data_IF_751203257926
#
_entry.id   IF_751203257926
#
_cell.length_a   1.000
_cell.length_b   1.000
_cell.length_c   1.000
_cell.angle_alpha   90.00
_cell.angle_beta   90.00
_cell.angle_gamma   90.00
#
_symmetry.space_group_name_H-M   'P 1'
#
loop_
_entity.id
_entity.type
_entity.pdbx_description
1 polymer ?
#
# COMPACT_ATOMS: atom_id res chain seq x y z
N UNK A 1 74.68 34.01 -14.97
CA UNK A 1 73.76 35.20 -15.25
C UNK A 1 72.53 34.52 -14.83
N UNK A 2 71.65 35.18 -14.45
CA UNK A 2 69.96 35.02 -13.33
C UNK A 2 69.31 34.25 -14.31
N UNK A 3 68.35 33.56 -13.31
CA UNK A 3 67.45 32.69 -13.60
C UNK A 3 66.08 33.40 -13.50
N UNK A 4 64.98 32.82 -14.70
CA UNK A 4 63.76 33.30 -14.61
C UNK A 4 62.69 32.00 -15.14
N UNK A 5 61.90 31.84 -14.61
CA UNK A 5 60.71 30.68 -15.21
C UNK A 5 59.06 31.73 -14.98
N UNK A 6 58.62 31.27 -15.50
CA UNK A 6 57.91 30.41 -17.20
C UNK A 6 56.56 31.37 -17.37
N UNK A 7 56.50 30.71 -18.85
CA UNK A 7 54.79 31.40 -19.51
C UNK A 7 54.25 30.28 -20.16
N UNK A 8 53.02 30.02 -20.53
CA UNK A 8 52.13 28.58 -20.61
C UNK A 8 51.41 28.78 -22.28
N UNK A 9 50.39 27.52 -22.65
CA UNK A 9 50.36 27.03 -23.38
C UNK A 9 48.84 26.41 -24.05
N UNK A 10 48.77 27.10 -25.40
CA UNK A 10 47.71 26.80 -26.23
C UNK A 10 46.86 25.64 -26.94
N UNK A 11 45.79 25.28 -26.21
CA UNK A 11 45.24 23.97 -26.72
C UNK A 11 43.57 23.86 -28.30
N UNK A 12 44.24 23.35 -29.25
CA UNK A 12 43.54 22.80 -29.92
C UNK A 12 43.75 22.83 -31.80
N UNK A 13 44.73 21.73 -31.89
CA UNK A 13 44.97 21.08 -33.06
C UNK A 13 45.02 19.35 -32.77
N UNK A 14 44.71 18.70 -33.72
CA UNK A 14 44.39 16.90 -33.68
C UNK A 14 45.49 16.44 -34.47
N UNK A 15 46.75 16.11 -34.10
CA UNK A 15 46.92 15.42 -32.32
C UNK A 15 48.16 15.89 -31.50
N UNK A 16 48.16 16.80 -30.80
CA UNK A 16 48.60 17.14 -29.70
C UNK A 16 49.87 18.17 -30.27
N UNK A 17 48.95 19.76 -30.38
CA UNK A 17 50.23 20.97 -29.73
C UNK A 17 51.47 20.68 -30.06
N UNK A 18 51.92 21.40 -31.65
CA UNK A 18 52.86 22.48 -32.68
C UNK A 18 52.07 22.84 -33.60
N UNK A 19 51.99 24.32 -34.11
CA UNK A 19 52.81 25.26 -33.82
C UNK A 19 52.45 26.61 -35.02
N UNK A 20 52.66 27.20 -35.05
CA UNK A 20 52.42 28.55 -36.30
C UNK A 20 51.04 29.17 -36.65
N UNK A 21 50.89 30.16 -36.27
CA UNK A 21 49.98 31.72 -36.88
C UNK A 21 51.23 32.45 -38.22
N UNK A 22 50.32 32.76 -39.25
CA UNK A 22 51.06 34.17 -39.61
C UNK A 22 49.77 34.55 -40.69
N UNK A 23 49.53 35.87 -40.94
CA UNK A 23 48.55 36.46 -41.36
C UNK A 23 48.37 37.08 -42.71
N UNK A 24 47.39 37.65 -43.24
CA UNK A 24 47.86 38.01 -44.79
C UNK A 24 46.95 36.95 -45.46
N UNK A 25 45.80 37.51 -46.58
CA UNK A 25 45.19 38.73 -47.15
C UNK A 25 43.92 38.63 -47.48
N UNK A 26 43.03 40.04 -47.92
CA UNK A 26 42.09 39.89 -49.06
C UNK A 26 40.70 39.89 -49.12
N UNK A 27 40.32 41.03 -49.33
CA UNK A 27 39.36 41.37 -50.06
C UNK A 27 37.80 41.11 -50.13
N UNK A 28 36.69 42.12 -49.39
CA UNK A 28 35.40 42.64 -50.56
C UNK A 28 34.58 42.20 -50.10
N UNK A 29 33.34 42.15 -49.14
CA UNK A 29 32.10 41.73 -49.14
C UNK A 29 31.40 41.97 -47.91
N UNK A 30 30.84 43.37 -48.74
CA UNK A 30 29.69 44.35 -47.23
C UNK A 30 28.15 43.08 -47.11
N UNK A 31 27.81 42.82 -46.42
CA UNK A 31 26.65 42.45 -46.08
C UNK A 31 26.00 43.03 -44.46
N UNK A 32 25.18 44.73 -44.58
CA UNK A 32 24.52 45.09 -43.81
C UNK A 32 23.26 44.28 -43.27
N UNK A 33 22.58 43.69 -42.31
CA UNK A 33 21.52 43.85 -41.70
C UNK A 33 20.97 44.29 -40.72
N UNK A 34 20.91 45.22 -40.36
CA UNK A 34 20.16 45.68 -39.42
C UNK A 34 18.66 45.50 -39.16
N UNK A 35 18.60 44.69 -38.04
CA UNK A 35 17.08 44.18 -37.70
C UNK A 35 17.02 43.46 -36.29
N UNK A 36 16.41 43.78 -35.43
CA UNK A 36 15.54 43.51 -34.10
C UNK A 36 16.02 41.85 -33.74
N UNK A 37 16.39 41.84 -32.15
CA UNK A 37 16.38 41.46 -31.84
C UNK A 37 14.66 40.53 -31.32
N UNK A 38 14.33 39.23 -31.86
CA UNK A 38 12.71 38.90 -31.07
C UNK A 38 12.91 38.95 -30.17
N UNK A 39 11.79 40.03 -29.46
CA UNK A 39 10.99 39.24 -27.81
C UNK A 39 10.91 38.58 -27.97
N UNK A 40 11.02 37.39 -28.07
CA UNK A 40 10.54 36.00 -27.53
C UNK A 40 9.84 36.60 -26.06
N UNK A 41 8.92 37.02 -25.79
CA UNK A 41 8.40 37.29 -24.48
C UNK A 41 8.62 36.01 -23.38
N UNK A 42 9.57 35.56 -22.49
CA UNK A 42 9.49 34.89 -22.07
C UNK A 42 8.27 34.59 -21.17
N UNK A 43 7.28 34.07 -21.30
CA UNK A 43 5.80 33.79 -20.60
C UNK A 43 6.74 33.02 -19.37
N UNK A 44 7.45 33.50 -18.47
CA UNK A 44 7.59 32.56 -17.13
C UNK A 44 6.75 31.80 -16.81
N UNK A 45 6.89 30.41 -17.03
CA UNK A 45 5.78 29.56 -16.25
C UNK A 45 5.58 30.27 -15.01
N UNK A 46 4.46 30.64 -14.13
CA UNK A 46 4.30 30.73 -13.38
C UNK A 46 4.49 29.71 -12.32
N UNK A 47 5.30 29.95 -11.12
CA UNK A 47 5.77 28.46 -10.81
C UNK A 47 5.45 28.49 -9.43
N UNK A 48 4.85 29.71 -8.77
CA UNK A 48 3.89 30.34 -7.67
C UNK A 48 3.58 28.66 -6.83
N UNK A 49 3.82 28.07 -5.91
CA UNK A 49 3.25 27.15 -5.15
C UNK A 49 1.64 27.26 -4.58
N UNK A 50 1.42 28.52 -4.81
CA UNK A 50 0.16 29.19 -4.31
C UNK A 50 -1.05 29.18 -5.13
N UNK A 51 -0.32 29.71 -6.81
CA UNK A 51 -1.24 28.92 -7.78
C UNK A 51 -1.53 27.49 -8.11
N UNK A 52 -1.42 27.02 -7.85
CA UNK A 52 -1.27 25.35 -7.91
C UNK A 52 -1.65 24.47 -6.48
N UNK A 53 -1.81 25.38 -5.59
CA UNK A 53 -2.28 24.95 -4.46
C UNK A 53 -3.81 25.16 -4.18
N UNK A 54 -4.86 24.50 -3.27
CA UNK A 54 -6.20 25.10 -2.85
C UNK A 54 -5.86 24.94 -1.10
N UNK A 55 -5.49 25.95 -0.16
CA UNK A 55 -5.30 26.34 0.96
C UNK A 55 -6.54 25.64 1.88
N UNK A 56 -6.86 25.05 2.46
CA UNK A 56 -8.45 24.65 3.09
C UNK A 56 -8.47 26.10 4.35
N UNK A 57 -7.86 26.31 4.38
CA UNK A 57 -8.11 27.92 5.39
C UNK A 57 -8.37 28.52 4.66
N UNK A 58 -8.27 28.72 3.49
CA UNK A 58 -8.97 29.43 2.50
C UNK A 58 -9.98 29.77 2.37
N UNK A 59 -10.52 28.48 2.66
CA UNK A 59 -12.03 27.99 2.91
C UNK A 59 -12.94 28.24 3.86
N UNK A 60 -12.50 28.56 5.03
CA UNK A 60 -12.55 28.60 6.67
C UNK A 60 -12.22 27.68 7.63
N UNK A 61 -11.51 26.49 6.78
CA UNK A 61 -10.82 25.13 8.05
C UNK A 61 -10.00 25.96 9.09
N UNK A 62 -10.10 25.73 10.15
CA UNK A 62 -9.71 26.46 11.31
C UNK A 62 -8.35 25.62 12.06
N UNK A 63 -8.60 24.24 12.07
CA UNK A 63 -7.63 23.27 12.46
C UNK A 63 -6.84 23.59 13.89
N UNK A 64 -7.95 23.78 14.71
CA UNK A 64 -7.88 23.83 15.99
C UNK A 64 -8.23 22.60 16.76
N UNK A 65 -8.58 21.39 16.44
CA UNK A 65 -9.18 20.08 16.97
C UNK A 65 -10.54 20.52 17.53
N UNK A 66 -11.20 21.10 17.31
CA UNK A 66 -12.46 21.48 17.94
C UNK A 66 -13.00 22.08 16.89
N UNK A 67 -13.19 22.78 16.30
CA UNK A 67 -13.75 23.31 15.26
C UNK A 67 -14.42 22.43 13.85
N UNK A 68 -15.43 21.88 13.61
CA UNK A 68 -15.99 20.89 12.65
C UNK A 68 -15.65 21.72 11.37
N UNK A 69 -14.46 21.20 10.66
CA UNK A 69 -13.85 21.84 9.35
C UNK A 69 -14.57 21.17 8.14
N UNK A 70 -15.42 20.07 8.06
CA UNK A 70 -16.22 19.39 7.18
C UNK A 70 -16.68 20.05 6.23
N UNK A 71 -17.07 21.09 6.52
CA UNK A 71 -17.64 21.89 4.96
C UNK A 71 -17.23 22.73 4.45
N UNK A 72 -16.06 23.51 5.07
CA UNK A 72 -14.47 24.29 4.39
C UNK A 72 -13.43 23.23 3.54
N UNK A 73 -13.10 22.30 4.29
CA UNK A 73 -12.49 21.15 3.14
C UNK A 73 -13.30 20.96 2.32
N UNK A 74 -14.44 20.31 2.32
CA UNK A 74 -15.82 19.73 1.09
C UNK A 74 -15.49 20.83 0.44
N UNK A 75 -15.25 22.57 0.33
CA UNK A 75 -15.56 23.43 -0.35
C UNK A 75 -14.23 23.54 -1.06
N UNK A 76 -13.09 23.54 -0.26
CA UNK A 76 -11.51 23.47 -0.88
C UNK A 76 -11.33 22.10 -2.03
N UNK A 77 -12.07 21.07 -1.33
CA UNK A 77 -11.97 19.91 -2.60
C UNK A 77 -12.54 20.16 -3.98
N UNK A 78 -14.14 20.61 -3.52
CA UNK A 78 -14.47 21.05 -4.31
C UNK A 78 -14.06 22.40 -5.31
N UNK A 79 -13.46 22.75 -5.03
CA UNK A 79 -12.40 23.98 -5.81
C UNK A 79 -11.39 23.74 -6.60
N UNK A 80 -10.84 22.77 -5.86
CA UNK A 80 -9.49 21.85 -6.72
C UNK A 80 -10.05 21.41 -7.92
N UNK A 81 -11.42 20.78 -7.74
CA UNK A 81 -12.23 19.83 -8.62
C UNK A 81 -12.63 20.83 -10.06
N UNK A 82 -13.09 22.19 -9.59
CA UNK A 82 -13.42 23.14 -10.79
C UNK A 82 -12.65 23.44 -12.14
N UNK A 83 -11.28 23.25 -11.69
CA UNK A 83 -10.48 23.87 -12.56
C UNK A 83 -9.91 22.72 -13.49
N UNK A 84 -10.78 21.60 -13.22
CA UNK A 84 -10.18 20.16 -13.87
C UNK A 84 -10.19 20.17 -15.30
N UNK A 85 -9.18 19.94 -16.68
CA UNK A 85 -9.50 19.79 -17.91
C UNK A 85 -9.68 18.36 -18.53
N UNK A 86 -10.55 17.87 -19.02
CA UNK A 86 -10.55 16.35 -19.14
C UNK A 86 -10.41 15.46 -18.27
N UNK A 87 -11.04 15.81 -16.84
CA UNK A 87 -10.81 14.88 -15.69
C UNK A 87 -9.97 15.23 -14.62
N UNK A 88 -8.56 16.17 -15.51
CA UNK A 88 -7.36 16.24 -14.80
C UNK A 88 -7.51 17.52 -14.02
N UNK A 89 -7.23 17.12 -12.86
CA UNK A 89 -7.17 17.93 -11.96
C UNK A 89 -5.77 19.03 -11.79
N UNK A 90 -5.56 20.27 -11.99
CA UNK A 90 -4.61 21.06 -12.04
C UNK A 90 -4.24 21.45 -10.85
N UNK A 91 -4.82 21.31 -9.25
CA UNK A 91 -4.43 22.31 -7.88
C UNK A 91 -4.74 21.08 -7.20
N UNK A 92 -3.60 20.99 -6.12
CA UNK A 92 -3.29 20.25 -5.45
C UNK A 92 -4.74 20.20 -4.09
N UNK A 93 -5.21 19.74 -3.08
CA UNK A 93 -5.68 20.39 -1.64
C UNK A 93 -4.48 20.16 -0.67
N UNK A 94 -4.38 21.64 -0.21
CA UNK A 94 -3.48 21.56 0.80
C UNK A 94 -3.82 21.95 2.66
N UNK A 95 -3.44 21.22 3.14
CA UNK A 95 -3.58 21.05 4.82
C UNK A 95 -2.57 21.86 5.24
N UNK A 96 -2.13 23.19 5.64
CA UNK A 96 -0.99 23.37 6.68
C UNK A 96 -1.26 22.86 7.76
N UNK A 97 -0.54 22.97 8.64
CA UNK A 97 -0.21 22.69 10.29
C UNK A 97 -1.56 23.08 10.76
N UNK A 98 -1.93 22.01 11.75
CA UNK A 98 -3.20 21.92 12.43
C UNK A 98 -3.38 20.29 13.00
N UNK A 99 -4.42 20.52 13.51
CA UNK A 99 -5.96 19.54 14.18
C UNK A 99 -7.05 19.81 13.20
N UNK A 100 -7.53 19.32 12.13
CA UNK A 100 -8.33 19.19 11.79
C UNK A 100 -10.13 18.14 11.81
N UNK A 101 -10.64 18.85 12.40
CA UNK A 101 -11.45 17.65 12.86
C UNK A 101 -12.84 18.08 11.62
N UNK A 102 -13.34 16.60 11.30
CA UNK A 102 -14.49 15.98 10.50
C UNK A 102 -15.33 15.37 11.12
N UNK A 103 -16.91 16.08 11.15
CA UNK A 103 -17.64 14.96 11.66
C UNK A 103 -18.27 14.54 10.26
N UNK A 104 -18.60 15.16 9.26
CA UNK A 104 -19.05 14.51 8.01
C UNK A 104 -18.43 13.49 6.94
N UNK A 105 -19.17 12.39 6.42
CA UNK A 105 -18.83 11.21 5.60
C UNK A 105 -18.50 12.45 4.24
N UNK A 106 -17.60 11.66 3.01
CA UNK A 106 -17.36 11.78 2.16
C UNK A 106 -16.95 13.11 1.85
N UNK A 107 -16.81 14.02 3.00
CA UNK A 107 -15.70 15.45 3.38
C UNK A 107 -14.23 15.53 1.93
N UNK A 108 -13.50 14.48 2.15
CA UNK A 108 -12.63 14.61 0.96
C UNK A 108 -12.78 14.30 -0.24
N UNK A 109 -13.52 13.32 -0.42
CA UNK A 109 -14.38 12.95 -1.80
C UNK A 109 -15.88 12.17 -2.05
N UNK A 110 -16.62 12.09 -2.45
CA UNK A 110 -18.31 11.87 -2.59
C UNK A 110 -17.75 10.91 -3.86
N UNK A 111 -19.10 10.06 -4.19
CA UNK A 111 -19.68 9.59 -5.41
C UNK A 111 -20.46 9.92 -5.69
N UNK A 112 -20.75 11.08 -6.82
CA UNK A 112 -22.17 11.62 -7.35
C UNK A 112 -23.00 10.60 -8.14
N UNK A 113 -24.01 10.59 -7.91
CA UNK A 113 -25.45 9.92 -8.18
C UNK A 113 -25.71 10.16 -9.95
N UNK A 114 -24.85 10.08 -10.18
CA UNK A 114 -25.42 10.65 -11.73
C UNK A 114 -24.51 10.02 -13.11
N UNK A 115 -23.59 8.77 -12.82
CA UNK A 115 -23.13 7.72 -13.25
C UNK A 115 -21.42 8.19 -13.88
N UNK A 116 -21.27 7.03 -14.78
CA UNK A 116 -19.57 7.20 -14.93
C UNK A 116 -18.72 7.90 -15.72
N UNK A 117 -19.39 9.85 -15.76
CA UNK A 117 -18.74 10.48 -16.79
C UNK A 117 -17.91 11.75 -15.62
N UNK A 118 -17.79 11.34 -14.43
CA UNK A 118 -16.89 12.37 -13.92
C UNK A 118 -15.71 11.80 -13.04
N UNK A 119 -15.15 10.90 -14.13
CA UNK A 119 -13.49 10.59 -13.56
C UNK A 119 -12.79 11.90 -13.48
N UNK A 120 -11.76 11.78 -12.23
CA UNK A 120 -10.86 12.61 -11.50
C UNK A 120 -9.36 12.30 -11.40
N UNK A 121 -8.90 12.72 -12.40
CA UNK A 121 -7.37 12.24 -12.21
C UNK A 121 -6.14 13.51 -11.98
N UNK A 122 -5.29 12.58 -11.03
CA UNK A 122 -4.49 13.61 -10.44
C UNK A 122 -5.04 14.56 -8.85
N UNK A 123 -5.70 13.96 -8.42
CA UNK A 123 -6.40 14.81 -7.21
C UNK A 123 -5.28 14.35 -6.17
N UNK A 124 -4.50 15.38 -5.27
CA UNK A 124 -3.14 15.32 -4.28
C UNK A 124 -3.88 16.46 -3.12
N UNK A 125 -4.08 15.56 -2.06
CA UNK A 125 -4.09 15.90 -1.10
C UNK A 125 -2.35 16.00 -0.07
N UNK A 126 -2.01 17.48 -0.01
CA UNK A 126 -0.87 17.32 0.58
C UNK A 126 -0.90 18.08 2.31
N UNK A 127 -0.24 17.18 3.25
CA UNK A 127 0.43 17.93 4.46
C UNK A 127 1.38 18.59 4.64
N UNK A 128 1.52 18.92 5.74
CA UNK A 128 2.84 18.57 6.56
C UNK A 128 4.05 18.22 6.72
N UNK A 129 3.56 16.84 7.44
CA UNK A 129 4.34 15.40 7.54
C UNK A 129 3.25 14.98 9.05
N UNK A 130 3.29 13.61 9.03
CA UNK A 130 2.98 12.92 10.15
C UNK A 130 2.91 13.55 11.88
N UNK A 131 1.19 13.80 12.35
CA UNK A 131 1.54 14.42 13.49
C UNK A 131 1.50 16.06 13.70
N UNK A 132 2.24 16.21 12.16
CA UNK A 132 1.78 18.08 12.34
C UNK A 132 0.92 18.43 11.40
N UNK A 133 0.35 17.66 10.65
CA UNK A 133 -1.39 18.04 9.82
C UNK A 133 -2.00 16.31 10.36
N UNK A 134 -2.79 16.75 11.09
CA UNK A 134 -3.74 16.11 11.71
C UNK A 134 -5.23 15.53 11.07
N UNK A 135 -6.19 14.67 10.46
CA UNK A 135 -7.32 15.17 10.35
C UNK A 135 -7.92 13.98 11.09
N UNK A 136 -8.71 14.67 11.78
CA UNK A 136 -9.38 13.37 12.92
C UNK A 136 -10.96 13.25 12.69
N UNK A 137 -11.42 11.90 11.78
CA UNK A 137 -12.32 11.52 11.40
C UNK A 137 -13.36 11.46 12.65
N UNK A 138 -14.12 12.15 13.32
CA UNK A 138 -14.39 12.34 14.65
C UNK A 138 -16.02 12.19 14.39
N UNK A 139 -16.95 10.87 14.14
CA UNK A 139 -18.13 10.89 13.80
C UNK A 139 -18.75 10.03 14.82
N UNK A 140 -20.39 10.16 15.08
CA UNK A 140 -21.02 9.90 16.23
C UNK A 140 -21.84 8.23 14.98
N UNK A 141 -20.95 7.90 14.43
CA UNK A 141 -21.75 6.64 13.35
C UNK A 141 -22.31 5.46 13.71
N UNK A 142 -23.41 5.34 13.51
CA UNK A 142 -23.10 3.59 13.87
C UNK A 142 -22.71 2.77 12.95
N UNK A 143 -22.73 1.32 13.36
CA UNK A 143 -22.28 0.54 12.57
C UNK A 143 -22.77 0.20 11.14
N UNK A 144 -22.57 0.22 9.76
CA UNK A 144 -23.41 -0.42 8.68
C UNK A 144 -22.80 -1.44 7.92
N UNK A 145 -24.14 -1.80 7.64
CA UNK A 145 -23.51 -3.63 7.03
C UNK A 145 -23.77 -2.66 5.35
N UNK A 146 -23.91 -1.47 4.71
CA UNK A 146 -23.59 -1.19 3.45
C UNK A 146 -22.27 -0.48 3.73
N UNK A 147 -21.29 -0.99 2.83
CA UNK A 147 -19.82 -0.41 2.71
C UNK A 147 -19.75 1.00 2.24
N UNK A 148 -20.74 1.42 1.72
CA UNK A 148 -20.69 2.69 1.18
C UNK A 148 -20.99 3.71 2.04
N UNK A 149 -21.52 3.19 3.47
CA UNK A 149 -21.62 4.14 4.41
C UNK A 149 -20.57 4.60 5.53
N UNK A 150 -20.19 5.58 6.27
CA UNK A 150 -19.29 6.07 7.40
C UNK A 150 -18.18 5.62 6.53
N UNK A 151 -17.81 6.67 5.32
CA UNK A 151 -16.72 7.09 4.37
C UNK A 151 -15.77 8.07 4.38
N UNK A 152 -14.86 8.38 4.76
CA UNK A 152 -14.63 9.24 4.82
C UNK A 152 -14.09 9.85 3.14
N UNK A 153 -14.22 8.75 2.38
CA UNK A 153 -14.18 8.95 0.85
C UNK A 153 -14.70 7.83 0.11
N UNK A 154 -15.68 8.47 -0.65
CA UNK A 154 -16.26 7.32 -1.64
C UNK A 154 -16.26 7.58 -2.87
N UNK A 155 -15.29 6.25 -3.68
CA UNK A 155 -15.44 6.59 -5.40
C UNK A 155 -16.08 5.46 -6.13
N UNK A 156 -17.16 5.52 -6.76
CA UNK A 156 -17.65 4.57 -7.92
C UNK A 156 -16.79 4.77 -9.07
N UNK A 157 -15.83 4.16 -9.70
CA UNK A 157 -15.06 4.45 -11.08
C UNK A 157 -14.98 5.89 -11.12
N UNK A 158 -14.09 6.52 -10.27
CA UNK A 158 -13.93 7.87 -10.11
C UNK A 158 -12.94 8.59 -10.25
N UNK A 159 -11.88 7.96 -9.29
CA UNK A 159 -10.60 8.22 -8.29
C UNK A 159 -9.61 7.71 -9.09
N UNK A 160 -8.35 8.31 -10.37
CA UNK A 160 -7.24 7.89 -10.87
C UNK A 160 -6.43 8.49 -10.83
N UNK A 161 -4.92 8.11 -10.34
CA UNK A 161 -4.18 8.71 -10.12
C UNK A 161 -4.21 9.82 -8.63
N UNK A 162 -4.42 9.26 -7.41
CA UNK A 162 -4.99 9.96 -6.48
C UNK A 162 -3.82 10.02 -5.81
N UNK A 163 -3.05 10.87 -5.18
CA UNK A 163 -1.99 11.18 -3.88
C UNK A 163 -2.80 11.64 -2.54
N UNK A 164 -2.13 10.94 -1.60
CA UNK A 164 -2.55 11.38 0.16
C UNK A 164 -1.04 11.88 0.51
N UNK A 165 -0.13 12.65 0.96
CA UNK A 165 1.12 13.32 1.25
C UNK A 165 0.87 13.57 2.37
N UNK A 166 2.29 12.97 3.48
CA UNK A 166 2.66 13.78 4.59
C UNK A 166 1.37 14.37 5.77
N UNK A 167 0.81 13.39 6.44
CA UNK A 167 -0.58 14.08 7.24
C UNK A 167 -1.17 12.56 7.98
N UNK A 168 -1.48 12.64 8.85
CA UNK A 168 -2.14 11.59 9.72
C UNK A 168 -3.51 11.57 9.65
N UNK A 169 -4.28 10.34 9.59
CA UNK A 169 -5.64 10.53 9.84
C UNK A 169 -5.61 9.71 11.25
N UNK A 170 -6.79 9.96 12.10
CA UNK A 170 -7.46 9.23 13.06
C UNK A 170 -8.62 9.22 13.33
N UNK A 171 -8.84 7.95 13.42
CA UNK A 171 -10.72 7.92 13.62
C UNK A 171 -10.40 7.11 15.78
N UNK A 172 -11.33 7.38 16.38
CA UNK A 172 -11.48 6.85 17.81
C UNK A 172 -13.27 5.90 17.19
N UNK A 173 -13.72 6.16 16.45
CA UNK A 173 -15.03 5.15 16.59
C UNK A 173 -14.47 3.96 15.40
N UNK A 174 -14.65 2.25 15.50
CA UNK A 174 -14.81 1.76 15.04
C UNK A 174 -15.45 1.18 13.70
N UNK A 175 -16.79 2.27 14.07
CA UNK A 175 -17.60 1.78 12.81
C UNK A 175 -17.39 3.08 11.38
N UNK A 176 -16.39 3.81 11.67
CA UNK A 176 -15.66 4.77 10.46
C UNK A 176 -14.61 3.88 9.51
N UNK A 177 -15.11 4.64 8.42
CA UNK A 177 -13.72 4.12 7.04
C UNK A 177 -13.02 5.12 6.60
N UNK A 178 -11.70 4.85 6.41
CA UNK A 178 -11.40 6.13 5.86
C UNK A 178 -12.08 6.06 4.19
N UNK A 179 -11.65 5.31 3.07
CA UNK A 179 -12.01 5.14 2.16
C UNK A 179 -12.59 3.91 2.05
N UNK A 180 -13.71 3.67 0.65
CA UNK A 180 -14.46 2.73 -0.05
C UNK A 180 -14.60 3.19 -1.55
N UNK A 181 -14.09 2.04 -2.32
CA UNK A 181 -13.48 2.21 -3.73
C UNK A 181 -14.36 1.11 -4.78
N UNK A 182 -14.91 1.13 -5.38
CA UNK A 182 -15.98 0.23 -6.32
C UNK A 182 -16.21 0.39 -7.63
N UNK A 183 -16.44 -0.43 -8.55
CA UNK A 183 -16.84 -0.58 -9.74
C UNK A 183 -18.11 -0.39 -10.29
N UNK A 184 -18.93 -1.41 -9.89
CA UNK A 184 -20.30 -1.71 -9.61
C UNK A 184 -20.64 -2.32 -8.51
N UNK A 185 -22.10 -1.79 -8.55
CA UNK A 185 -23.05 -2.04 -7.60
C UNK A 185 -23.28 -3.43 -7.34
N UNK A 186 -22.61 -3.64 -6.57
CA UNK A 186 -22.79 -5.43 -6.04
C UNK A 186 -23.39 -5.91 -5.53
N UNK A 187 -24.56 -4.65 -4.53
CA UNK A 187 -25.48 -5.06 -3.33
C UNK A 187 -26.42 -5.31 -3.55
N UNK A 188 -27.35 -5.24 -4.74
CA UNK A 188 -29.26 -5.59 -5.37
C UNK A 188 -28.79 -5.52 -6.66
N UNK A 189 -30.34 -6.17 -7.36
CA UNK A 189 -30.60 -6.37 -8.60
C UNK A 189 -31.40 -4.81 -8.71
N UNK A 190 -31.02 -3.94 -8.11
CA UNK A 190 -31.63 -2.64 -8.76
C UNK A 190 -30.69 -1.94 -8.16
N UNK A 191 -29.34 -1.43 -9.16
CA UNK A 191 -28.48 -0.68 -8.66
C UNK A 191 -29.11 0.75 -8.08
N UNK A 192 -28.73 0.87 -6.88
CA UNK A 192 -29.08 2.52 -6.14
C UNK A 192 -28.20 4.06 -6.51
N UNK A 193 -27.59 3.24 -7.57
CA UNK A 193 -26.22 4.50 -8.69
C UNK A 193 -26.29 3.99 -9.77
N UNK A 194 -26.20 4.56 -10.65
CA UNK A 194 -25.99 4.43 -12.24
C UNK A 194 -25.20 3.44 -12.24
N UNK A 195 -25.33 2.21 -13.01
CA UNK A 195 -24.26 1.04 -13.36
C UNK A 195 -22.92 2.02 -13.75
N UNK A 196 -22.04 2.32 -13.03
CA UNK A 196 -21.11 2.54 -13.15
C UNK A 196 -20.34 1.49 -13.92
N UNK A 197 -20.22 1.41 -15.67
CA UNK A 197 -19.62 0.93 -15.96
C UNK A 197 -18.04 0.39 -15.86
N UNK A 198 -17.90 -0.72 -17.11
CA UNK A 198 -16.44 -1.38 -16.65
C UNK A 198 -14.77 -0.61 -16.17
N UNK A 199 -15.27 0.92 -15.95
CA UNK A 199 -14.09 1.74 -15.75
C UNK A 199 -13.78 1.82 -13.83
N UNK A 200 -12.54 2.63 -13.93
CA UNK A 200 -11.42 1.70 -13.44
C UNK A 200 -11.31 2.92 -11.73
N UNK A 201 -10.85 2.90 -10.57
CA UNK A 201 -10.53 3.45 -9.58
C UNK A 201 -8.86 3.02 -9.71
N UNK A 202 -8.05 3.87 -10.12
CA UNK A 202 -6.47 3.10 -10.63
C UNK A 202 -5.71 3.91 -9.75
N UNK A 203 -4.26 3.55 -9.28
CA UNK A 203 -3.15 3.87 -9.24
C UNK A 203 -3.41 5.57 -7.81
N UNK A 204 -3.37 4.67 -6.94
CA UNK A 204 -3.36 4.98 -5.12
C UNK A 204 -1.87 5.64 -4.61
N UNK A 205 -1.49 6.42 -4.18
CA UNK A 205 -0.35 6.50 -3.83
C UNK A 205 -0.13 7.26 -2.59
N UNK A 206 -0.45 6.83 -1.36
CA UNK A 206 -0.08 6.99 0.15
C UNK A 206 1.33 6.93 0.35
N UNK A 207 1.96 7.76 0.28
CA UNK A 207 3.02 8.74 1.00
C UNK A 207 3.30 9.45 2.20
N UNK A 208 4.32 8.21 3.27
CA UNK A 208 4.31 9.36 4.19
C UNK A 208 2.86 9.75 5.34
N UNK A 209 2.16 8.76 4.79
CA UNK A 209 0.73 8.57 5.89
C UNK A 209 0.78 7.90 7.30
N UNK A 210 0.25 8.17 8.43
CA UNK A 210 -0.09 7.75 9.28
C UNK A 210 -1.31 7.71 9.84
N UNK A 211 -2.04 6.06 9.91
CA UNK A 211 -2.83 5.97 10.29
C UNK A 211 -3.45 5.43 12.00
N UNK A 212 -4.00 5.76 12.59
CA UNK A 212 -3.93 5.71 14.28
C UNK A 212 -5.53 6.01 14.54
N UNK A 213 -5.38 4.99 15.93
CA UNK A 213 -6.66 4.30 16.88
C UNK A 213 -7.83 3.38 15.73
N UNK A 214 -9.08 3.86 16.12
CA UNK A 214 -9.70 2.48 15.65
C UNK A 214 -11.19 3.07 14.78
N UNK A 215 -10.69 2.04 14.01
CA UNK A 215 -11.42 1.70 12.44
C UNK A 215 -12.31 0.70 12.24
N UNK A 216 -13.49 0.83 11.77
CA UNK A 216 -13.63 -0.25 11.30
C UNK A 216 -13.04 -0.76 9.81
N UNK A 217 -12.91 -0.34 8.78
CA UNK A 217 -11.88 -0.30 8.00
C UNK A 217 -10.77 0.98 7.97
N UNK A 218 -9.39 0.75 7.13
CA UNK A 218 -9.11 2.06 6.41
C UNK A 218 -9.17 2.18 5.02
N UNK A 219 -8.79 1.01 4.01
CA UNK A 219 -9.36 1.16 2.69
C UNK A 219 -10.06 -0.13 2.30
N UNK A 220 -11.11 0.18 1.36
CA UNK A 220 -12.13 -0.92 1.24
C UNK A 220 -12.34 -0.91 -0.60
N UNK A 221 -12.06 -1.99 -0.80
CA UNK A 221 -12.09 -2.43 -2.45
C UNK A 221 -12.87 -3.32 -2.99
N UNK A 222 -13.85 -2.35 -3.93
CA UNK A 222 -15.04 -3.77 -4.08
C UNK A 222 -15.21 -3.63 -5.64
N UNK A 223 -16.07 -4.50 -6.31
CA UNK A 223 -16.41 -5.16 -7.88
C UNK A 223 -17.01 -6.62 -7.60
N UNK A 224 -17.94 -6.00 -8.85
CA UNK A 224 -18.25 -7.63 -9.06
C UNK A 224 -17.53 -8.45 -10.35
N UNK A 225 -18.21 -9.39 -10.90
CA UNK A 225 -17.10 -10.19 -12.14
C UNK A 225 -17.03 -8.88 -13.39
N UNK A 226 -17.53 -7.82 -13.75
CA UNK A 226 -17.95 -7.44 -14.83
C UNK A 226 -16.67 -6.04 -14.58
N UNK A 227 -16.90 -5.69 -13.20
CA UNK A 227 -15.95 -4.67 -12.74
C UNK A 227 -14.58 -4.96 -13.41
N UNK A 228 -13.56 -3.70 -13.34
CA UNK A 228 -12.08 -3.50 -13.48
C UNK A 228 -11.96 -2.63 -12.43
N UNK A 229 -11.21 -2.61 -11.47
CA UNK A 229 -10.72 -1.65 -10.90
C UNK A 229 -9.45 -1.47 -10.79
N UNK A 230 -9.08 -1.90 -11.57
CA UNK A 230 -7.53 -2.28 -11.82
C UNK A 230 -6.45 -1.41 -10.68
N UNK A 231 -6.49 -1.98 -9.48
CA UNK A 231 -6.49 -1.39 -8.18
C UNK A 231 -5.36 -1.60 -7.49
N UNK A 232 -4.17 -0.55 -8.34
CA UNK A 232 -3.06 -0.34 -8.08
C UNK A 232 -2.69 0.56 -6.71
N UNK A 233 -2.36 -0.04 -5.61
CA UNK A 233 -2.21 0.68 -4.35
C UNK A 233 -1.07 0.50 -3.88
N UNK A 234 -0.27 1.76 -3.65
CA UNK A 234 1.47 1.86 -3.19
C UNK A 234 1.44 2.46 -1.86
N UNK A 235 1.62 2.04 -1.03
CA UNK A 235 1.72 2.85 0.44
C UNK A 235 3.35 2.86 0.67
N UNK A 236 3.82 4.25 1.09
CA UNK A 236 5.45 4.50 0.68
C UNK A 236 5.61 5.19 2.00
N UNK A 237 6.68 4.80 3.09
CA UNK A 237 7.10 5.44 4.18
C UNK A 237 5.63 5.34 5.08
N UNK A 238 4.72 4.59 5.16
CA UNK A 238 3.27 4.84 5.85
C UNK A 238 3.58 4.05 7.35
N UNK A 239 2.80 4.56 8.04
CA UNK A 239 2.26 4.06 9.60
C UNK A 239 1.02 3.74 10.31
N UNK A 240 1.97 3.35 11.30
CA UNK A 240 0.18 3.23 12.07
C UNK A 240 0.85 3.47 13.33
N UNK A 241 -0.61 3.66 14.53
CA UNK A 241 0.49 3.47 16.24
C UNK A 241 -0.07 2.45 16.91
N UNK A 242 0.31 2.31 18.09
CA UNK A 242 0.31 1.34 19.02
C UNK A 242 -0.90 1.16 19.43
N UNK A 243 -1.98 1.84 18.81
CA UNK A 243 -3.35 1.46 19.69
C UNK A 243 -4.22 1.23 18.16
N UNK A 244 -3.53 1.45 17.08
CA UNK A 244 -4.57 0.94 15.80
C UNK A 244 -5.10 -0.45 16.09
N UNK A 245 -6.46 -0.66 15.79
CA UNK A 245 -7.35 -1.58 15.75
C UNK A 245 -8.38 -1.39 14.39
N UNK A 246 -8.51 -2.62 14.32
CA UNK A 246 -9.54 -2.85 13.07
C UNK A 246 -10.91 -3.77 13.15
N UNK A 247 -12.04 -3.17 13.02
CA UNK A 247 -13.09 -4.10 13.21
C UNK A 247 -13.36 -5.38 11.87
N UNK A 248 -13.13 -4.53 10.44
CA UNK A 248 -12.95 -5.19 9.46
C UNK A 248 -11.64 -5.61 9.18
N UNK A 249 -10.78 -4.36 9.03
CA UNK A 249 -9.08 -4.55 8.90
C UNK A 249 -8.33 -3.40 7.92
N UNK A 250 -7.38 -3.04 8.11
CA UNK A 250 -6.92 -2.07 7.46
C UNK A 250 -7.10 -1.75 6.28
N UNK A 251 -6.84 -2.67 5.21
CA UNK A 251 -7.46 -2.69 4.11
C UNK A 251 -8.08 -4.13 3.71
N UNK A 252 -9.12 -4.32 3.14
CA UNK A 252 -9.96 -5.45 2.22
C UNK A 252 -10.25 -5.15 1.21
N UNK A 253 -9.86 -6.20 0.44
CA UNK A 253 -9.72 -6.32 -1.40
C UNK A 253 -10.87 -7.59 -1.44
N UNK A 254 -12.60 -6.64 -2.14
CA UNK A 254 -13.38 -7.84 -1.75
C UNK A 254 -14.30 -7.72 -0.80
N UNK A 255 -14.75 -6.53 -0.95
CA UNK A 255 -15.67 -6.51 0.54
C UNK A 255 -17.17 -7.01 0.75
N UNK A 256 -17.26 -6.79 -0.14
CA UNK A 256 -19.05 -7.82 -0.61
C UNK A 256 -18.67 -9.41 -1.04
N UNK A 257 -19.89 -10.01 -0.58
CA UNK A 257 -19.55 -11.39 -1.10
C UNK A 257 -20.85 -11.91 -1.93
N UNK A 258 -21.51 -11.21 -3.34
CA UNK A 258 -22.62 -11.41 -3.51
C UNK A 258 -23.61 -12.47 -3.90
N UNK A 259 -23.89 -12.81 -3.30
CA UNK A 259 -24.39 -14.21 -4.19
C UNK A 259 -24.99 -14.33 -5.42
N UNK A 260 -24.07 -15.03 -6.27
CA UNK A 260 -24.55 -15.26 -8.28
C UNK A 260 -23.67 -14.45 -8.73
N UNK A 261 -23.09 -13.41 -8.08
CA UNK A 261 -22.17 -12.78 -8.74
C UNK A 261 -20.67 -13.02 -8.71
N UNK A 262 -19.71 -13.36 -8.80
CA UNK A 262 -18.41 -13.76 -9.18
C UNK A 262 -17.72 -12.16 -8.83
N UNK A 263 -17.09 -12.27 -7.71
CA UNK A 263 -16.11 -10.70 -7.54
C UNK A 263 -15.44 -10.59 -8.26
N UNK A 264 -15.05 -9.54 -9.25
CA UNK A 264 -13.76 -9.53 -10.05
C UNK A 264 -12.43 -10.40 -9.43
N UNK A 265 -11.26 -10.77 -10.14
CA UNK A 265 -10.17 -11.18 -9.84
C UNK A 265 -9.31 -10.48 -10.15
N UNK A 266 -9.84 -9.05 -10.18
CA UNK A 266 -8.53 -7.80 -10.91
C UNK A 266 -8.25 -7.19 -10.07
N UNK A 267 -7.97 -7.54 -8.93
CA UNK A 267 -7.78 -6.74 -7.79
C UNK A 267 -6.05 -7.03 -7.56
N UNK A 268 -5.55 -5.69 -8.45
CA UNK A 268 -3.99 -6.31 -8.39
C UNK A 268 -3.16 -5.25 -8.34
N UNK A 269 -1.79 -5.66 -7.99
CA UNK A 269 -1.03 -4.86 -7.54
C UNK A 269 -0.89 -3.74 -6.20
N UNK A 270 -0.62 -4.39 -5.31
CA UNK A 270 -0.38 -3.94 -4.13
C UNK A 270 0.97 -3.76 -3.49
N UNK A 271 1.44 -2.55 -3.74
CA UNK A 271 3.21 -2.33 -2.78
C UNK A 271 3.14 -1.81 -1.47
N UNK A 272 4.41 -2.16 -0.71
CA UNK A 272 4.17 -1.71 0.56
C UNK A 272 5.80 -1.39 0.90
N UNK A 273 6.03 -0.23 0.85
CA UNK A 273 7.83 0.13 0.43
C UNK A 273 7.91 0.80 2.09
N UNK A 274 8.68 0.53 2.78
CA UNK A 274 9.64 0.54 4.00
C UNK A 274 8.68 1.64 5.14
N UNK A 275 7.58 1.11 5.17
CA UNK A 275 6.53 0.69 6.32
C UNK A 275 6.77 0.47 7.47
N UNK A 276 5.96 0.92 8.26
CA UNK A 276 6.46 0.71 9.65
C UNK A 276 4.92 0.49 10.60
N UNK A 277 4.58 -0.51 10.82
CA UNK A 277 3.31 -1.10 11.43
C UNK A 277 2.93 -1.20 12.34
N UNK A 278 2.14 -0.53 13.35
CA UNK A 278 1.64 -1.19 14.49
C UNK A 278 0.00 -1.41 14.81
N UNK A 279 0.11 -3.01 15.34
CA UNK A 279 -1.18 -3.79 15.19
C UNK A 279 -1.56 -3.53 16.76
N UNK A 280 -3.02 -3.01 17.34
CA UNK A 280 -3.28 -3.87 18.44
C UNK A 280 -4.52 -4.47 18.46
N UNK A 281 -4.99 -4.81 17.17
CA UNK A 281 -6.07 -5.98 17.45
C UNK A 281 -6.47 -5.83 15.79
N UNK A 282 -7.14 -6.90 15.48
CA UNK A 282 -8.41 -6.78 13.92
C UNK A 282 -6.92 -7.31 13.05
N UNK A 283 -7.33 -7.36 11.34
CA UNK A 283 -6.31 -7.95 10.65
C UNK A 283 -6.04 -6.41 9.70
N UNK A 284 -5.16 -6.52 9.03
CA UNK A 284 -4.14 -5.78 8.14
C UNK A 284 -4.55 -5.78 7.10
N UNK A 285 -3.97 -6.96 6.52
CA UNK A 285 -4.15 -7.23 4.75
C UNK A 285 -5.24 -7.80 4.01
N UNK A 286 -6.02 -7.86 4.42
CA UNK A 286 -7.35 -8.94 4.29
C UNK A 286 -7.52 -8.88 2.71
N UNK A 287 -7.51 -9.90 1.74
CA UNK A 287 -7.51 -10.34 0.40
C UNK A 287 -8.28 -11.79 -0.01
N UNK A 288 -9.70 -11.10 -0.07
CA UNK A 288 -10.60 -12.29 -0.21
C UNK A 288 -10.81 -12.39 -1.75
N UNK A 289 -10.01 -12.33 -2.23
CA UNK A 289 -10.48 -12.35 -4.08
C UNK A 289 -8.89 -12.78 -4.76
N UNK A 290 -7.79 -13.06 -3.78
CA UNK A 290 -6.83 -13.11 -4.58
C UNK A 290 -6.33 -11.72 -4.34
N UNK A 291 -4.58 -11.54 -4.97
CA UNK A 291 -3.75 -9.77 -5.08
C UNK A 291 -2.44 -10.38 -5.59
N UNK A 292 -2.03 -9.56 -5.87
CA UNK A 292 -0.27 -9.42 -6.26
C UNK A 292 0.19 -8.27 -5.34
N UNK A 293 0.81 -8.75 -4.38
CA UNK A 293 1.31 -7.88 -3.07
C UNK A 293 2.92 -7.76 -2.91
N UNK A 294 3.58 -7.04 -2.55
CA UNK A 294 4.59 -6.95 -2.79
C UNK A 294 5.25 -6.00 -1.57
N UNK A 295 5.89 -6.63 -0.78
CA UNK A 295 6.21 -5.75 0.45
C UNK A 295 7.75 -5.64 0.58
N UNK A 296 8.23 -4.53 0.56
CA UNK A 296 9.88 -4.15 0.79
C UNK A 296 10.22 -3.46 2.36
N UNK A 297 10.42 -3.97 3.02
CA UNK A 297 11.29 -3.47 3.99
C UNK A 297 10.28 -2.97 5.20
N UNK A 298 10.39 -2.71 6.49
CA UNK A 298 9.69 -2.32 6.98
C UNK A 298 10.11 -2.70 8.55
N UNK A 299 9.32 -2.42 10.07
CA UNK A 299 9.14 -2.77 11.20
C UNK A 299 8.02 -2.78 11.95
N UNK A 300 6.92 -4.26 11.97
CA UNK A 300 6.03 -4.27 11.87
C UNK A 300 5.53 -5.07 13.13
N UNK A 301 4.96 -4.44 14.25
CA UNK A 301 4.99 -5.09 15.80
C UNK A 301 3.17 -5.06 15.73
N UNK A 302 3.16 -6.49 16.64
CA UNK A 302 1.79 -6.37 16.92
C UNK A 302 2.06 -5.47 18.45
N UNK A 303 0.60 -5.53 19.47
CA UNK A 303 0.38 -4.77 20.40
C UNK A 303 -0.49 -5.93 20.97
N UNK A 304 0.57 -6.01 22.77
CA UNK A 304 -1.00 -6.72 23.67
C UNK A 304 -0.73 -7.81 23.02
N UNK A 305 -1.76 -8.44 23.51
CA UNK A 305 -2.73 -10.17 23.17
C UNK A 305 -3.57 -10.18 22.53
N UNK A 306 -4.31 -9.40 22.01
CA UNK A 306 -5.69 -9.35 21.48
C UNK A 306 -5.21 -9.98 20.01
N UNK A 307 -6.37 -10.58 19.23
CA UNK A 307 -6.04 -11.25 18.01
C UNK A 307 -5.42 -10.00 17.23
N UNK A 308 -4.85 -10.32 16.80
CA UNK A 308 -4.07 -9.63 15.33
C UNK A 308 -3.52 -10.31 14.06
N UNK A 309 -3.69 -10.10 13.34
CA UNK A 309 -3.18 -10.74 12.16
C UNK A 309 -2.90 -9.51 10.75
N UNK A 310 -1.72 -10.28 10.10
CA UNK A 310 -1.08 -9.11 9.13
C UNK A 310 -1.71 -9.31 7.63
N UNK A 311 -1.56 -10.36 7.34
CA UNK A 311 -2.02 -11.19 6.13
C UNK A 311 -3.02 -12.33 6.39
N UNK A 312 -3.75 -12.09 5.58
CA UNK A 312 -5.35 -12.57 5.94
C UNK A 312 -5.90 -12.68 4.06
N UNK A 313 -5.72 -14.26 3.91
CA UNK A 313 -5.86 -14.80 2.82
C UNK A 313 -6.17 -16.04 2.11
N UNK A 314 -8.01 -15.58 2.66
CA UNK A 314 -8.81 -16.51 3.15
C UNK A 314 -9.09 -17.70 1.63
N UNK A 315 -9.80 -18.78 1.70
CA UNK A 315 -9.68 -19.76 0.45
C UNK A 315 -11.34 -19.21 0.06
N UNK A 316 -11.72 -19.26 -0.94
CA UNK A 316 -13.24 -19.35 -1.71
C UNK A 316 -12.65 -20.13 -2.89
N UNK A 317 -14.46 -20.83 -2.28
CA UNK A 317 -15.04 -22.33 -3.36
C UNK A 317 -14.76 -22.33 -4.40
N UNK A 318 -15.74 -21.26 -4.93
CA UNK A 318 -15.64 -20.47 -6.46
C UNK A 318 -14.28 -20.55 -7.49
N UNK A 319 -13.12 -20.86 -6.93
CA UNK A 319 -11.99 -20.58 -7.67
C UNK A 319 -11.65 -19.45 -8.53
N UNK A 320 -12.44 -18.62 -8.16
CA UNK A 320 -11.59 -17.36 -8.81
C UNK A 320 -10.56 -16.44 -8.03
N UNK A 321 -9.35 -16.81 -8.11
CA UNK A 321 -8.13 -15.96 -7.88
C UNK A 321 -7.36 -16.29 -8.92
N UNK A 322 -7.53 -15.18 -9.55
CA UNK A 322 -6.30 -14.39 -11.22
C UNK A 322 -5.02 -14.42 -10.24
N UNK A 323 -4.84 -13.54 -9.44
CA UNK A 323 -3.70 -13.46 -9.16
C UNK A 323 -3.43 -14.18 -7.33
N UNK A 324 -2.68 -14.69 -7.62
CA UNK A 324 -2.69 -15.23 -5.88
C UNK A 324 -0.83 -15.18 -6.11
N UNK A 325 -0.86 -14.08 -5.46
CA UNK A 325 1.17 -13.97 -5.08
C UNK A 325 1.14 -12.73 -3.87
N UNK A 326 1.27 -13.42 -3.07
CA UNK A 326 2.30 -12.56 -1.58
C UNK A 326 4.11 -12.21 -2.22
N UNK A 327 4.95 -11.56 -1.97
CA UNK A 327 5.89 -11.46 -1.82
C UNK A 327 6.59 -10.28 -0.73
N UNK A 328 7.28 -11.06 0.18
CA UNK A 328 7.57 -10.15 1.27
C UNK A 328 9.08 -10.16 1.13
N UNK A 329 9.76 -9.29 1.11
CA UNK A 329 11.49 -8.79 1.47
C UNK A 329 11.90 -8.01 2.38
N UNK A 330 12.65 -8.29 3.64
CA UNK A 330 13.59 -7.74 4.75
C UNK A 330 12.70 -7.04 5.69
N UNK A 331 11.35 -7.71 6.43
CA UNK A 331 10.47 -7.27 7.16
C UNK A 331 10.61 -8.44 8.69
N UNK A 332 11.46 -6.91 9.43
CA UNK A 332 10.76 -7.49 10.98
C UNK A 332 9.97 -7.27 11.81
N UNK A 333 9.18 -8.59 12.14
CA UNK A 333 8.16 -8.64 12.24
C UNK A 333 8.39 -8.89 13.80
N UNK A 334 7.25 -8.57 14.61
CA UNK A 334 7.34 -8.56 16.52
C UNK A 334 5.78 -9.44 16.89
N UNK A 335 5.74 -10.57 16.41
CA UNK A 335 4.42 -10.82 17.30
C UNK A 335 4.88 -10.86 18.43
N UNK A 336 3.63 -10.97 19.52
CA UNK A 336 3.80 -10.81 21.05
C UNK A 336 3.51 -12.33 21.40
N UNK A 337 3.56 -12.93 22.66
CA UNK A 337 4.02 -14.08 23.12
C UNK A 337 2.43 -14.30 23.41
N UNK A 338 1.52 -14.45 22.46
CA UNK A 338 0.09 -14.48 22.20
C UNK A 338 -0.65 -15.83 21.30
N UNK A 339 -1.15 -16.39 21.19
CA UNK A 339 -1.62 -17.60 20.70
C UNK A 339 -2.48 -17.10 19.18
N UNK A 340 -3.32 -15.72 19.56
CA UNK A 340 -4.13 -15.42 18.40
C UNK A 340 -3.37 -14.76 17.56
N UNK A 341 -2.64 -14.07 17.42
CA UNK A 341 -1.35 -13.03 16.47
C UNK A 341 -0.34 -13.95 15.60
N UNK A 342 -0.76 -13.46 14.45
CA UNK A 342 -0.52 -14.26 12.90
C UNK A 342 0.87 -13.09 12.12
N UNK A 343 1.61 -13.61 12.10
CA UNK A 343 2.15 -12.79 10.61
C UNK A 343 1.41 -13.15 9.31
N UNK A 344 0.51 -14.33 9.10
CA UNK A 344 0.03 -15.00 7.73
C UNK A 344 -1.23 -15.94 8.87
N UNK A 345 -2.14 -15.95 7.49
CA UNK A 345 -3.70 -16.97 7.78
C UNK A 345 -3.55 -16.82 6.91
N UNK A 346 -3.46 -18.07 5.36
CA UNK A 346 -3.53 -18.04 4.19
C UNK A 346 -4.20 -19.61 3.56
N UNK A 347 -5.47 -19.23 3.11
CA UNK A 347 -6.94 -20.45 2.77
C UNK A 347 -6.28 -20.08 1.53
N UNK A 348 -5.41 -19.48 0.60
CA UNK A 348 -5.33 -19.39 -0.96
C UNK A 348 -5.10 -21.43 -0.90
N UNK A 349 -5.20 -21.71 -2.24
CA UNK A 349 -5.44 -22.92 -2.41
C UNK A 349 -4.59 -22.91 -3.72
N UNK A 350 -4.14 -21.85 -4.55
CA UNK A 350 -3.15 -21.40 -5.78
C UNK A 350 -2.16 -20.72 -5.39
N UNK A 351 -1.11 -20.57 -6.58
CA UNK A 351 -0.50 -19.26 -6.70
C UNK A 351 0.47 -19.70 -6.08
N UNK A 352 1.55 -18.36 -5.05
CA UNK A 352 2.73 -18.09 -4.71
C UNK A 352 3.05 -17.33 -2.74
N UNK A 353 3.41 -17.88 -2.25
CA UNK A 353 3.96 -17.11 -0.85
C UNK A 353 5.17 -17.40 -0.51
N UNK A 354 5.82 -16.22 -0.61
CA UNK A 354 7.13 -15.77 0.00
C UNK A 354 7.75 -14.89 0.61
N UNK A 355 8.81 -15.58 1.41
CA UNK A 355 8.91 -14.51 2.55
C UNK A 355 10.94 -14.79 2.28
N UNK A 356 11.48 -13.86 2.09
CA UNK A 356 12.76 -13.68 1.98
C UNK A 356 13.36 -12.61 2.99
N UNK A 357 14.85 -13.04 3.65
CA UNK A 357 15.10 -12.14 4.61
C UNK A 357 14.34 -11.73 5.86
N UNK A 358 13.53 -11.85 6.25
CA UNK A 358 12.31 -11.63 7.25
C UNK A 358 12.60 -12.19 8.07
N UNK A 359 11.79 -11.93 9.90
CA UNK A 359 12.09 -12.07 10.98
C UNK A 359 11.11 -12.10 11.72
N UNK A 360 10.51 -13.00 12.87
CA UNK A 360 9.45 -12.61 13.37
C UNK A 360 10.00 -13.15 15.01
N UNK A 361 10.98 -13.42 15.12
CA UNK A 361 11.33 -13.83 16.83
C UNK A 361 11.67 -12.42 17.60
N UNK A 362 11.46 -11.48 17.47
CA UNK A 362 12.34 -10.46 18.68
C UNK A 362 11.40 -10.55 18.98
N UNK A 363 10.38 -10.25 19.65
CA UNK A 363 9.33 -10.55 20.65
C UNK A 363 9.11 -11.70 21.51
N UNK A 364 8.96 -13.09 20.64
CA UNK A 364 9.22 -14.40 21.18
C UNK A 364 10.31 -14.98 21.14
N UNK A 365 11.41 -14.99 21.38
CA UNK A 365 12.98 -15.30 21.81
C UNK A 365 12.82 -16.20 22.36
N UNK A 366 12.40 -15.41 24.00
CA UNK A 366 12.28 -16.02 25.53
C UNK A 366 11.00 -16.51 25.59
N UNK A 367 10.32 -16.80 24.81
CA UNK A 367 8.91 -17.81 25.13
C UNK A 367 9.64 -18.87 25.54
N UNK A 368 8.97 -19.36 26.14
CA UNK A 368 8.69 -21.15 26.82
C UNK A 368 7.97 -21.93 25.86
N UNK A 369 6.64 -21.01 25.48
CA UNK A 369 5.77 -21.67 24.97
C UNK A 369 5.87 -21.45 23.16
N UNK A 370 5.08 -22.37 22.10
CA UNK A 370 5.13 -22.56 20.98
C UNK A 370 4.08 -21.49 20.28
N UNK A 371 4.41 -20.55 19.28
CA UNK A 371 2.96 -19.55 19.10
C UNK A 371 2.88 -19.97 17.66
N UNK A 372 1.98 -20.03 16.96
CA UNK A 372 1.58 -20.10 15.89
C UNK A 372 1.31 -18.87 14.91
N UNK A 373 2.49 -18.25 14.61
CA UNK A 373 2.55 -16.84 13.57
C UNK A 373 2.63 -17.15 12.15
N UNK A 374 2.42 -18.52 11.85
CA UNK A 374 2.38 -18.80 10.29
C UNK A 374 1.12 -19.78 10.15
N UNK A 375 0.27 -19.80 9.90
CA UNK A 375 -0.86 -20.84 8.58
C UNK A 375 -1.19 -20.88 7.56
N UNK A 376 -1.67 -21.72 7.35
CA UNK A 376 -1.86 -22.54 5.98
C UNK A 376 -3.13 -23.24 6.07
N UNK A 377 -4.23 -22.97 5.13
CA UNK A 377 -5.56 -23.90 5.27
C UNK A 377 -5.09 -24.46 3.72
N UNK A 378 -5.22 -25.92 4.02
CA UNK A 378 -5.25 -26.91 2.89
C UNK A 378 -6.81 -26.91 2.18
N UNK A 379 -7.55 -26.19 2.03
CA UNK A 379 -9.03 -26.27 1.73
C UNK A 379 -8.68 -26.32 0.14
N UNK A 380 -9.87 -27.47 0.15
CA UNK A 380 -9.88 -28.29 -1.30
C UNK A 380 -8.58 -29.03 -1.35
N UNK A 381 -7.67 -29.48 -0.49
CA UNK A 381 -7.28 -30.59 -0.62
C UNK A 381 -5.73 -29.79 -0.93
N UNK A 382 -5.75 -28.41 -1.36
CA UNK A 382 -4.32 -27.39 -2.02
C UNK A 382 -3.59 -26.36 -1.04
N UNK A 383 -2.85 -25.63 -1.11
CA UNK A 383 -2.02 -24.54 -0.42
C UNK A 383 -1.04 -23.93 -1.78
N UNK A 384 -0.71 -22.68 -1.74
CA UNK A 384 0.09 -22.28 -2.43
C UNK A 384 1.44 -23.26 -2.23
N UNK A 385 2.47 -22.56 -3.50
CA UNK A 385 3.40 -22.62 -2.74
C UNK A 385 3.97 -21.67 -2.25
N UNK A 386 4.69 -22.02 -0.98
CA UNK A 386 4.96 -21.68 0.43
C UNK A 386 6.14 -21.31 0.33
N UNK A 387 7.06 -20.17 0.12
CA UNK A 387 9.21 -20.27 0.63
C UNK A 387 9.28 -19.29 1.17
N UNK A 388 10.54 -20.01 2.22
CA UNK A 388 10.83 -19.24 3.13
C UNK A 388 12.46 -18.55 2.70
N UNK A 389 12.82 -18.16 2.44
CA UNK A 389 14.29 -17.86 2.39
C UNK A 389 15.61 -16.54 3.17
N UNK A 390 16.18 -17.23 3.81
CA UNK A 390 17.39 -16.27 4.33
C UNK A 390 16.14 -15.88 4.99
N UNK A 391 15.57 -16.72 5.91
CA UNK A 391 14.31 -15.90 7.59
C UNK A 391 15.30 -16.37 8.39
N UNK A 392 14.80 -16.03 9.58
CA UNK A 392 14.92 -15.92 11.29
C UNK A 392 13.37 -16.47 11.78
N UNK A 393 12.86 -17.73 12.13
CA UNK A 393 11.61 -17.75 12.29
C UNK A 393 12.07 -18.52 13.95
N UNK A 394 10.50 -17.96 14.21
CA UNK A 394 10.31 -18.40 15.40
C UNK A 394 8.87 -19.55 15.42
N UNK A 395 8.50 -19.59 17.00
CA UNK A 395 7.12 -20.80 17.34
C UNK A 395 6.90 -21.62 16.35
N UNK A 396 5.80 -21.99 15.62
CA UNK A 396 5.88 -23.02 14.73
C UNK A 396 4.61 -22.75 13.58
N UNK A 397 5.15 -23.21 12.43
CA UNK A 397 4.22 -23.29 11.15
C UNK A 397 3.19 -24.43 10.85
N UNK A 398 2.04 -24.43 10.46
CA UNK A 398 1.15 -25.16 10.85
C UNK A 398 0.63 -25.55 9.33
N UNK A 399 0.05 -25.94 8.74
CA UNK A 399 -0.49 -26.71 7.18
C UNK A 399 -1.82 -27.44 8.03
N UNK A 400 -2.40 -26.80 7.58
CA UNK A 400 -4.01 -27.19 8.20
C UNK A 400 -4.60 -27.88 7.14
N UNK A 401 -5.20 -28.69 6.91
CA UNK A 401 -5.76 -29.52 5.67
C UNK A 401 -6.61 -30.62 6.80
N UNK A 402 -7.12 -30.59 7.68
CA UNK A 402 -7.96 -31.61 8.28
C UNK A 402 -8.89 -32.63 8.01
N UNK A 403 -8.80 -33.78 7.47
CA UNK A 403 -9.65 -34.61 7.15
C UNK A 403 -9.50 -34.57 4.91
N UNK A 404 -8.66 -33.83 4.62
CA UNK A 404 -8.48 -33.58 3.36
C UNK A 404 -6.44 -34.32 3.11
N UNK A 405 -6.39 -34.86 1.81
CA UNK A 405 -5.24 -35.07 1.64
C UNK A 405 -4.64 -34.14 0.72
N UNK A 406 -3.31 -33.73 0.69
CA UNK A 406 -2.81 -33.04 0.26
C UNK A 406 -2.17 -33.44 -0.94
N UNK A 407 -2.66 -32.05 -2.26
CA UNK A 407 -2.87 -33.02 -3.99
C UNK A 407 -1.33 -31.87 -4.47
N UNK A 408 -1.78 -30.85 -4.06
CA UNK A 408 -0.88 -29.56 -5.06
C UNK A 408 -0.46 -28.78 -3.67
N UNK A 409 0.79 -27.80 -4.19
CA UNK A 409 1.67 -26.66 -2.97
C UNK A 409 2.46 -27.11 -2.41
N UNK A 410 3.13 -26.90 -1.74
CA UNK A 410 4.73 -27.06 -1.21
C UNK A 410 5.34 -26.30 0.32
N UNK A 411 5.58 -26.49 0.85
CA UNK A 411 6.23 -25.58 1.95
C UNK A 411 7.88 -25.84 1.43
N UNK A 412 8.37 -24.75 1.59
CA UNK A 412 9.93 -24.39 1.31
C UNK A 412 10.75 -23.70 2.31
N UNK A 413 11.86 -24.14 2.79
CA UNK A 413 12.44 -23.78 3.64
C UNK A 413 14.20 -23.99 2.75
N UNK A 414 14.43 -22.39 3.16
CA UNK A 414 15.91 -22.50 2.31
C UNK A 414 16.84 -21.35 3.34
N UNK A 415 18.00 -21.97 3.79
CA UNK A 415 18.38 -20.86 4.27
C UNK A 415 18.34 -20.26 5.51
N UNK A 416 17.11 -20.75 6.30
CA UNK A 416 16.72 -20.43 7.51
C UNK A 416 17.25 -21.15 8.61
N UNK A 417 16.78 -20.22 9.40
CA UNK A 417 17.48 -20.60 10.98
C UNK A 417 16.03 -20.78 11.55
N UNK A 418 15.91 -21.13 12.42
CA UNK A 418 14.97 -21.83 13.29
C UNK A 418 14.65 -22.09 15.04
N UNK A 419 13.86 -21.35 15.51
CA UNK A 419 13.88 -21.33 17.00
C UNK A 419 12.79 -21.81 17.56
N UNK A 420 12.89 -22.46 19.24
CA UNK A 420 11.72 -23.22 19.78
C UNK A 420 11.88 -24.59 19.77
N UNK A 421 12.29 -25.06 18.18
CA UNK A 421 12.13 -26.77 17.58
C UNK A 421 13.48 -27.29 17.67
N UNK A 422 14.04 -28.11 17.74
CA UNK A 422 14.82 -29.30 17.72
C UNK A 422 14.57 -30.80 16.57
N UNK A 423 12.98 -30.43 16.45
CA UNK A 423 12.56 -31.15 15.16
C UNK A 423 11.76 -30.20 14.31
N UNK A 424 12.14 -30.73 13.08
CA UNK A 424 12.06 -30.28 11.41
C UNK A 424 10.18 -30.17 11.65
N UNK A 425 9.61 -31.54 11.19
CA UNK A 425 8.53 -31.93 11.10
C UNK A 425 7.59 -33.12 11.56
N UNK A 426 6.14 -32.57 11.60
CA UNK A 426 5.51 -33.55 12.52
C UNK A 426 4.22 -33.27 12.46
N UNK A 427 3.26 -33.84 13.61
CA UNK A 427 1.93 -33.87 13.33
C UNK A 427 1.14 -32.72 14.09
N UNK A 428 0.39 -32.33 13.87
CA UNK A 428 -0.18 -30.82 14.40
C UNK A 428 -0.11 -30.69 15.87
N UNK A 429 -0.50 -32.12 16.57
CA UNK A 429 -0.05 -32.32 18.23
C UNK A 429 1.29 -31.86 18.58
N UNK A 430 2.13 -32.32 17.67
CA UNK A 430 3.81 -32.34 18.12
C UNK A 430 4.08 -31.04 18.36
N UNK A 431 5.59 -31.26 18.56
CA UNK A 431 6.56 -29.82 19.10
C UNK A 431 7.10 -29.71 18.03
N UNK A 432 6.63 -29.93 17.00
CA UNK A 432 7.78 -29.80 15.40
C UNK A 432 7.53 -28.46 14.62
N UNK A 433 8.38 -27.97 14.67
CA UNK A 433 8.86 -26.57 13.85
C UNK A 433 7.57 -26.37 12.48
N UNK A 434 7.15 -27.37 11.53
CA UNK A 434 6.52 -27.64 10.62
C UNK A 434 5.50 -28.70 10.76
N UNK A 435 4.21 -28.24 11.37
CA UNK A 435 3.63 -29.07 11.42
C UNK A 435 2.02 -29.20 10.21
N UNK A 436 1.77 -30.57 10.35
CA UNK A 436 0.85 -30.97 9.72
C UNK A 436 -0.68 -31.71 9.80
N UNK A 437 -1.71 -31.10 9.81
CA UNK A 437 -2.65 -32.24 10.06
C UNK A 437 -3.66 -33.07 8.82
N UNK A 438 -2.69 -33.03 7.74
CA UNK A 438 -3.22 -33.99 6.72
C UNK A 438 -1.66 -34.69 5.89
N UNK A 439 -2.29 -36.24 5.24
CA UNK A 439 -0.92 -36.28 4.19
C UNK A 439 -1.54 -36.31 2.93
N UNK A 440 -0.88 -36.92 1.94
CA UNK A 440 0.91 -36.44 2.18
C UNK A 440 1.34 -35.36 2.57
N UNK A 441 2.59 -35.39 2.91
CA UNK A 441 3.09 -33.95 3.90
C UNK A 441 4.31 -33.42 2.49
N UNK A 442 3.94 -32.51 2.27
CA UNK A 442 4.66 -31.68 1.03
C UNK A 442 5.40 -30.57 1.58
N UNK A 443 6.64 -30.94 1.67
CA UNK A 443 7.74 -30.20 1.87
C UNK A 443 8.90 -30.26 1.58
N UNK A 444 10.01 -29.07 1.91
CA UNK A 444 11.36 -29.06 1.34
C UNK A 444 11.93 -28.11 2.23
N UNK A 445 13.55 -28.54 3.18
CA UNK A 445 14.60 -27.69 3.76
C UNK A 445 15.56 -28.13 3.21
N UNK A 446 16.16 -26.76 3.14
CA UNK A 446 17.31 -26.86 2.41
C UNK A 446 18.41 -25.73 2.97
N UNK A 447 19.50 -26.47 3.80
CA UNK A 447 20.76 -25.46 4.64
C UNK A 447 20.02 -24.52 5.28
N UNK A 448 19.43 -25.11 6.10
CA UNK A 448 18.73 -24.59 7.55
C UNK A 448 18.57 -25.46 8.85
N UNK A 449 18.49 -27.01 8.50
CA UNK A 449 18.06 -27.54 9.65
C UNK A 449 18.83 -28.38 10.33
N UNK A 450 20.05 -28.28 10.74
CA UNK A 450 20.84 -29.45 11.91
C UNK A 450 21.65 -30.52 10.44
N UNK A 451 21.64 -29.63 9.33
CA UNK A 451 22.53 -30.60 8.37
C UNK A 451 23.70 -29.93 8.35
N UNK A 452 24.94 -30.93 9.43
CA UNK A 452 26.56 -30.37 9.47
C UNK A 452 26.79 -30.06 7.83
N UNK A 453 27.15 -28.58 8.02
CA UNK A 453 27.96 -28.11 6.91
C UNK A 453 28.92 -29.05 6.29
N UNK A 454 28.50 -29.68 5.54
CA UNK A 454 29.74 -30.89 5.36
C UNK A 454 31.44 -29.87 5.04
N UNK A 455 32.15 -29.95 5.61
CA UNK A 455 33.36 -29.48 5.37
C UNK A 455 33.92 -29.78 4.23
N UNK A 456 33.88 -28.67 3.59
CA UNK A 456 34.10 -28.69 1.34
C UNK A 456 35.04 -27.58 1.54
#
# INVERSE_FOLDING_TARGET
MPEARPGPADPSRPISRRAFGLGAAGGAGALAFLGGAPAHAQSASNTDPAEYSVDVKSYGAVGDGVTDDSDAIRAAVAAALTQRRSGIVRKEVFFPPGDYRITKKDTLMWSPTTGNADQVFGLRFRGCGPRVTNVKFDTAFAASADPRENNLITAAVRLRYTYFEGMSFTSTNPANNFAYYWSVDSLAGTPTYPEYGNGQNQYFVYRDIEWKGSWNRVIGIDGDKEANNNSEHHFVLCSTDTVSRYTDAFLTCGVTDPAGSKQQDQFLNYFVQSCNFALAGGDFFKFNRGGSINVYGGSWSMVGTSAARYFVLPYTADGDTTAARLNVNGVRFEPKKSPDQKVIDCGWNRGTVTFTSCSDIAAIQEASAFYNTHRYSGEGGRIPIVRYQDCVLGGYHLVDAAGTSLQNGKMIYEGSRFHHSNTAVGTAGSTAFLRYASAPARYAFRDGWNTADAEG
#
